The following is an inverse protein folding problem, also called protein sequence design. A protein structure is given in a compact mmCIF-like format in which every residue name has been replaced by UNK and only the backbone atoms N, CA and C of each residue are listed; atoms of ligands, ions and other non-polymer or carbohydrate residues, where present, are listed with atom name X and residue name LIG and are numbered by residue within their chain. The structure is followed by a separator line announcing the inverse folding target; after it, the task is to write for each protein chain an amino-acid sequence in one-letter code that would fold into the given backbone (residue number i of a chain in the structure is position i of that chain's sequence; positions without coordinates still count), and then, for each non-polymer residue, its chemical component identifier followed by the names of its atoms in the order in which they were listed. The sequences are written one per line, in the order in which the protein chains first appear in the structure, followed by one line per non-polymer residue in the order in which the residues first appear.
data_IF_510913506504
#
_entry.id   IF_510913506504
#
_cell.length_a   1.000
_cell.length_b   1.000
_cell.length_c   1.000
_cell.angle_alpha   90.00
_cell.angle_beta   90.00
_cell.angle_gamma   90.00
#
_symmetry.space_group_name_H-M   'P 1'
#
loop_
_entity.id
_entity.type
_entity.pdbx_description
1 polymer ?
#
# COMPACT_ATOMS: atom_id res chain seq x y z
N UNK A 1 -26.84 -11.54 -17.65
CA UNK A 1 -25.85 -10.39 -18.45
C UNK A 1 -24.48 -10.93 -18.02
N UNK A 2 -23.78 -11.53 -18.26
CA UNK A 2 -22.30 -12.21 -18.11
C UNK A 2 -21.50 -10.98 -18.94
N UNK A 3 -20.93 -9.74 -18.21
CA UNK A 3 -19.60 -9.30 -18.82
C UNK A 3 -18.44 -10.52 -18.46
N UNK A 4 -17.95 -11.42 -19.57
CA UNK A 4 -17.41 -11.78 -20.18
C UNK A 4 -15.85 -11.24 -19.54
N UNK A 5 -15.06 -12.04 -18.49
CA UNK A 5 -14.01 -11.24 -17.70
C UNK A 5 -13.10 -11.09 -19.18
N UNK A 6 -13.09 -11.88 -20.19
CA UNK A 6 -12.08 -12.28 -21.12
C UNK A 6 -12.76 -11.40 -22.47
N UNK A 7 -13.69 -10.79 -22.20
CA UNK A 7 -14.18 -9.46 -23.75
C UNK A 7 -13.21 -8.28 -23.26
N UNK A 8 -13.35 -8.49 -24.63
CA UNK A 8 -12.17 -7.15 -25.33
C UNK A 8 -12.39 -5.83 -24.90
N UNK A 9 -13.22 -5.54 -24.47
CA UNK A 9 -14.08 -4.46 -23.52
C UNK A 9 -13.67 -4.13 -22.37
N UNK A 10 -12.82 -5.13 -21.71
CA UNK A 10 -12.68 -5.17 -20.56
C UNK A 10 -11.87 -4.32 -19.96
N UNK A 11 -11.71 -3.66 -19.37
CA UNK A 11 -10.95 -2.64 -18.74
C UNK A 11 -9.44 -3.27 -18.24
N UNK A 12 -9.77 -4.36 -17.63
CA UNK A 12 -8.78 -5.24 -16.73
C UNK A 12 -7.86 -6.09 -18.21
N UNK A 13 -8.46 -6.49 -18.78
CA UNK A 13 -7.60 -6.93 -20.59
C UNK A 13 -6.63 -5.75 -21.60
N UNK A 14 -7.47 -4.92 -21.34
CA UNK A 14 -7.01 -3.17 -21.89
C UNK A 14 -5.78 -3.43 -21.15
N UNK A 15 -5.53 -3.09 -20.17
CA UNK A 15 -4.50 -2.70 -18.82
C UNK A 15 -3.85 -3.90 -19.25
N UNK A 16 -3.79 -4.98 -19.47
CA UNK A 16 -3.10 -6.50 -19.48
C UNK A 16 -2.05 -6.09 -20.47
N UNK A 17 -2.93 -5.26 -21.80
CA UNK A 17 -1.94 -5.72 -23.33
C UNK A 17 -1.62 -3.75 -23.02
N UNK A 18 -1.25 -3.26 -22.44
CA UNK A 18 -0.67 -1.55 -22.11
C UNK A 18 0.53 -2.46 -21.42
N UNK A 19 1.50 -3.48 -21.82
CA UNK A 19 2.32 -3.88 -20.37
C UNK A 19 3.87 -3.17 -21.29
N UNK A 20 3.78 -1.69 -20.78
CA UNK A 20 4.83 -1.08 -20.96
C UNK A 20 6.18 -1.25 -19.66
N UNK A 21 6.23 -3.14 -19.62
CA UNK A 21 7.37 -3.78 -18.74
C UNK A 21 8.79 -2.97 -18.73
N UNK A 22 10.07 -2.81 -18.07
CA UNK A 22 10.97 -2.19 -18.78
C UNK A 22 11.78 -3.09 -18.39
N UNK A 23 11.49 -4.55 -18.36
CA UNK A 23 11.95 -5.68 -18.34
C UNK A 23 12.42 -5.94 -19.53
N UNK A 24 14.27 -6.93 -19.48
CA UNK A 24 14.41 -7.01 -21.07
C UNK A 24 13.68 -8.61 -21.36
N UNK A 25 13.49 -8.91 -22.30
CA UNK A 25 12.64 -10.04 -22.91
C UNK A 25 13.01 -11.21 -21.91
N UNK A 26 14.51 -11.70 -22.19
CA UNK A 26 15.02 -12.86 -21.42
C UNK A 26 14.67 -12.93 -19.63
N UNK A 27 14.24 -12.21 -19.74
CA UNK A 27 14.36 -12.12 -17.77
C UNK A 27 12.94 -11.93 -17.40
N UNK A 28 11.96 -11.72 -18.11
CA UNK A 28 10.43 -11.83 -18.09
C UNK A 28 9.58 -12.95 -17.20
N UNK A 29 10.58 -14.11 -17.09
CA UNK A 29 10.09 -14.98 -16.10
C UNK A 29 10.17 -14.50 -14.95
N UNK A 30 11.35 -14.50 -14.26
CA UNK A 30 11.73 -14.14 -13.25
C UNK A 30 10.43 -12.66 -12.23
N UNK A 31 9.93 -12.22 -13.19
CA UNK A 31 9.42 -10.85 -13.17
C UNK A 31 7.94 -11.53 -11.59
N UNK A 32 7.36 -12.28 -12.00
CA UNK A 32 6.43 -12.96 -10.87
C UNK A 32 6.71 -12.83 -9.73
N UNK A 33 8.58 -13.49 -9.50
CA UNK A 33 9.17 -13.87 -8.38
C UNK A 33 9.83 -12.22 -7.94
N UNK A 34 10.29 -11.71 -8.44
CA UNK A 34 10.62 -10.48 -8.09
C UNK A 34 9.34 -9.59 -7.77
N UNK A 35 8.05 -9.60 -8.06
CA UNK A 35 6.96 -9.08 -7.57
C UNK A 35 7.02 -9.65 -6.38
N UNK A 36 6.92 -10.80 -5.87
CA UNK A 36 6.85 -11.21 -4.57
C UNK A 36 7.43 -11.21 -3.76
N UNK A 37 8.97 -11.23 -3.56
CA UNK A 37 9.94 -10.83 -3.23
C UNK A 37 10.08 -9.03 -2.73
N UNK A 38 9.42 -8.84 -3.90
CA UNK A 38 9.21 -6.93 -3.45
C UNK A 38 7.96 -7.01 -2.72
N UNK A 39 7.26 -7.36 -2.79
CA UNK A 39 6.01 -6.92 -2.23
C UNK A 39 6.28 -7.73 -0.50
N UNK A 40 7.13 -9.09 -0.61
CA UNK A 40 7.55 -9.73 1.14
C UNK A 40 8.30 -8.53 1.32
N UNK A 41 9.29 -7.94 1.08
CA UNK A 41 10.86 -6.55 1.51
C UNK A 41 10.16 -5.21 1.60
N UNK A 42 9.13 -5.56 0.97
CA UNK A 42 8.76 -3.41 0.88
C UNK A 42 8.11 -3.10 2.38
N UNK A 43 7.43 -4.08 3.02
CA UNK A 43 6.78 -3.35 4.15
C UNK A 43 7.85 -3.24 5.36
N UNK A 44 8.78 -4.08 5.28
CA UNK A 44 9.91 -4.14 6.32
C UNK A 44 11.36 -2.94 5.79
N UNK A 45 11.14 -2.91 4.82
CA UNK A 45 12.18 -1.55 4.58
C UNK A 45 11.25 -0.49 4.14
N UNK A 46 9.97 -0.36 3.99
CA UNK A 46 9.12 0.75 4.31
C UNK A 46 9.61 1.50 5.81
N UNK A 47 9.08 0.59 6.33
CA UNK A 47 8.93 0.40 8.02
C UNK A 47 10.58 0.71 8.52
N UNK A 48 11.36 0.28 8.23
CA UNK A 48 12.85 0.89 8.51
C UNK A 48 13.06 2.78 8.25
N UNK A 49 12.53 2.71 7.17
CA UNK A 49 13.05 3.93 6.24
C UNK A 49 12.23 5.04 7.61
N UNK A 50 10.90 4.86 7.99
CA UNK A 50 10.03 5.49 8.20
C UNK A 50 10.31 5.39 10.59
N UNK A 51 10.54 4.20 10.92
CA UNK A 51 10.68 3.87 12.61
C UNK A 51 12.19 4.61 12.68
N UNK A 52 13.52 4.49 11.66
CA UNK A 52 14.85 4.90 12.09
C UNK A 52 14.96 6.42 12.57
N UNK A 53 14.42 6.84 11.64
CA UNK A 53 14.20 8.41 12.02
C UNK A 53 13.84 8.91 12.90
N UNK A 54 12.78 8.19 12.95
CA UNK A 54 12.10 8.67 14.39
C UNK A 54 12.58 8.58 15.75
N UNK A 55 13.05 7.32 15.28
CA UNK A 55 13.95 6.54 16.95
C UNK A 55 14.93 6.96 16.62
N UNK A 56 15.88 7.97 15.81
CA UNK A 56 16.72 8.97 16.13
C UNK A 56 16.77 10.22 16.28
N UNK A 57 15.71 10.84 16.21
CA UNK A 57 15.60 11.88 16.64
C UNK A 57 14.86 12.01 18.56
N UNK A 58 14.26 10.67 18.75
CA UNK A 58 13.63 10.65 19.76
C UNK A 58 14.79 10.58 20.87
N UNK A 59 15.93 9.36 20.32
CA UNK A 59 17.13 9.55 21.14
C UNK A 59 17.70 10.41 21.29
N UNK A 60 17.96 11.27 20.39
CA UNK A 60 18.77 12.84 20.35
C UNK A 60 18.22 13.62 21.43
N UNK A 61 16.92 13.31 21.27
CA UNK A 61 15.97 14.53 22.69
C UNK A 61 15.86 13.71 23.79
N UNK A 62 16.50 12.97 24.02
CA UNK A 62 16.39 12.14 25.49
C UNK A 62 15.20 11.55 25.80
N UNK A 63 14.43 11.27 24.83
CA UNK A 63 13.03 10.41 25.31
C UNK A 63 13.48 9.21 24.78
N UNK A 64 12.60 8.24 25.42
CA UNK A 64 12.43 6.98 25.66
C UNK A 64 11.48 6.33 24.47
N UNK A 65 12.03 5.43 24.19
CA UNK A 65 10.88 4.95 22.71
C UNK A 65 10.03 3.85 23.13
N UNK A 66 10.19 3.82 24.80
CA UNK A 66 8.72 2.80 25.17
C UNK A 66 7.29 3.21 24.58
N UNK A 67 6.96 4.61 24.47
CA UNK A 67 5.74 5.01 23.92
C UNK A 67 5.03 4.42 22.20
N UNK A 68 6.35 3.81 21.99
CA UNK A 68 6.27 3.44 20.33
C UNK A 68 5.41 1.52 20.58
N UNK A 69 5.32 1.12 21.81
CA UNK A 69 5.16 -0.23 21.99
C UNK A 69 4.22 -0.18 23.34
N UNK A 70 4.18 0.90 23.83
CA UNK A 70 3.19 0.65 25.28
C UNK A 70 1.68 0.74 24.51
N UNK A 71 1.37 -0.87 25.32
CA UNK A 71 0.53 -0.88 24.90
C UNK A 71 -1.23 -0.36 25.81
N UNK A 72 -0.76 0.50 26.58
CA UNK A 72 -2.08 1.47 27.34
C UNK A 72 -2.12 3.10 26.91
N UNK A 73 -1.02 3.12 25.54
CA UNK A 73 -1.56 4.67 25.09
C UNK A 73 -2.93 4.33 24.69
N UNK A 74 -2.61 5.96 24.80
CA UNK A 74 -4.36 6.36 24.16
C UNK A 74 -4.70 5.89 23.10
N UNK A 75 -5.56 5.11 22.47
CA UNK A 75 -6.29 4.46 21.39
C UNK A 75 -6.42 5.36 20.14
N UNK A 76 -6.15 6.65 20.18
CA UNK A 76 -6.62 7.45 19.06
C UNK A 76 -4.86 7.65 18.58
N UNK A 77 -3.62 7.87 19.75
CA UNK A 77 -2.33 7.63 19.09
C UNK A 77 -1.56 6.02 18.60
N UNK A 78 -2.58 4.88 18.90
CA UNK A 78 -1.98 3.57 18.69
C UNK A 78 -3.13 3.87 17.21
N UNK A 79 -4.36 4.63 16.99
CA UNK A 79 -4.71 4.37 15.92
C UNK A 79 -4.21 4.95 14.71
N UNK A 80 -3.68 6.21 14.98
CA UNK A 80 -2.51 6.77 14.43
C UNK A 80 -1.27 6.19 13.55
N UNK A 81 -0.63 6.18 14.83
CA UNK A 81 0.91 5.20 14.40
C UNK A 81 0.05 3.73 13.32
N UNK A 82 -0.87 3.60 13.89
CA UNK A 82 -1.39 2.27 12.91
C UNK A 82 -1.78 2.60 11.32
N UNK A 83 -2.19 3.92 10.88
CA UNK A 83 -2.70 4.50 9.80
C UNK A 83 -1.42 5.04 9.13
N UNK A 84 -0.62 5.51 10.13
CA UNK A 84 0.92 5.99 9.52
C UNK A 84 1.74 5.24 8.86
N UNK A 85 1.85 4.09 9.64
CA UNK A 85 2.18 2.41 9.46
C UNK A 85 1.94 2.20 7.89
N UNK A 86 1.23 2.35 7.44
CA UNK A 86 0.87 2.01 5.98
C UNK A 86 1.43 2.72 4.78
N UNK A 87 1.50 3.83 5.26
CA UNK A 87 2.07 5.25 4.33
C UNK A 87 2.88 4.43 3.53
N UNK A 88 4.29 4.12 4.19
CA UNK A 88 5.42 3.38 3.51
C UNK A 88 5.21 2.04 2.88
N UNK A 89 3.80 1.21 2.84
CA UNK A 89 4.05 0.49 2.22
C UNK A 89 3.10 0.98 0.52
N UNK A 90 2.45 2.18 0.80
CA UNK A 90 1.70 2.77 -0.35
C UNK A 90 2.66 3.42 -0.93
N UNK A 91 3.78 3.88 -0.43
CA UNK A 91 4.92 4.87 -1.19
C UNK A 91 5.51 3.87 -2.16
N UNK A 92 5.98 2.67 -1.14
CA UNK A 92 7.13 1.57 -1.70
C UNK A 92 5.90 0.80 -2.74
N UNK A 93 4.83 0.81 -2.86
CA UNK A 93 3.99 0.21 -4.47
C UNK A 93 4.03 1.58 -5.30
N UNK A 94 3.64 2.75 -5.14
CA UNK A 94 4.34 4.07 -6.03
C UNK A 94 5.56 3.86 -6.45
N UNK A 95 6.64 3.58 -5.73
CA UNK A 95 8.44 3.44 -6.46
C UNK A 95 8.22 2.46 -7.50
N UNK A 96 7.69 0.85 -6.90
CA UNK A 96 7.95 0.06 -8.08
C UNK A 96 7.14 0.24 -9.02
N UNK A 97 5.86 0.60 -9.13
CA UNK A 97 4.84 0.93 -10.26
C UNK A 97 5.50 2.26 -11.35
N UNK A 98 6.03 2.96 -10.32
CA UNK A 98 7.07 4.69 -11.16
C UNK A 98 8.39 4.15 -11.59
N UNK A 99 9.27 3.06 -11.17
CA UNK A 99 10.51 2.59 -11.81
C UNK A 99 10.54 1.41 -12.58
N UNK A 100 9.65 0.29 -12.35
CA UNK A 100 9.46 -0.89 -13.35
C UNK A 100 8.78 -1.13 -14.02
N UNK A 101 7.10 -0.65 -13.62
CA UNK A 101 5.87 -0.59 -14.37
C UNK A 101 5.43 0.46 -15.15
N UNK A 102 6.14 1.55 -14.74
CA UNK A 102 5.91 2.95 -15.12
C UNK A 102 4.18 3.44 -15.52
N UNK A 103 3.68 2.46 -14.46
CA UNK A 103 2.85 2.52 -14.91
C UNK A 103 1.59 3.02 -13.58
N UNK A 104 0.99 4.46 -13.96
CA UNK A 104 0.43 5.21 -12.97
C UNK A 104 -0.55 4.61 -11.43
N UNK A 105 -0.33 5.15 -10.27
CA UNK A 105 -0.68 4.29 -9.26
C UNK A 105 -2.75 4.23 -9.21
N UNK A 106 -3.11 4.52 -10.63
CA UNK A 106 -4.98 4.62 -10.78
C UNK A 106 -5.28 3.06 -11.66
N UNK A 107 -3.88 2.56 -12.18
CA UNK A 107 -3.79 1.36 -12.96
C UNK A 107 -3.94 -0.09 -11.96
N UNK A 108 -4.05 0.37 -10.91
CA UNK A 108 -3.85 -1.07 -9.99
C UNK A 108 -5.10 -1.41 -8.89
N UNK A 109 -5.68 -0.60 -10.03
CA UNK A 109 -7.51 -0.35 -8.43
C UNK A 109 -8.30 0.68 -8.08
N UNK A 110 -7.23 2.03 -8.10
CA UNK A 110 -7.54 3.01 -7.49
C UNK A 110 -7.86 3.93 -8.42
N UNK A 111 -9.42 3.66 -8.77
CA UNK A 111 -9.95 3.89 -9.94
C UNK A 111 -10.51 5.84 -8.87
N UNK A 112 -10.42 6.53 -9.31
CA UNK A 112 -10.12 8.52 -9.47
C UNK A 112 -11.92 8.68 -9.20
N UNK A 113 -12.74 7.78 -10.03
CA UNK A 113 -14.10 7.90 -9.98
C UNK A 113 -14.63 7.10 -8.87
N UNK A 114 -15.16 7.75 -8.03
CA UNK A 114 -16.09 7.15 -6.92
C UNK A 114 -15.03 6.14 -5.26
N UNK A 115 -14.36 5.97 -6.17
CA UNK A 115 -13.24 5.27 -5.26
C UNK A 115 -13.25 5.90 -3.67
N UNK A 116 -13.26 6.88 -3.29
CA UNK A 116 -13.35 7.76 -2.05
C UNK A 116 -14.31 7.77 -1.18
N UNK A 117 -15.22 7.97 -2.05
CA UNK A 117 -16.48 7.77 -1.46
C UNK A 117 -17.34 5.88 -0.98
N UNK A 118 -16.80 5.15 -1.93
CA UNK A 118 -16.56 3.94 -1.55
C UNK A 118 -15.80 3.23 -0.35
N UNK A 119 -14.97 3.81 -0.53
CA UNK A 119 -13.72 4.08 0.96
C UNK A 119 -14.94 4.10 2.09
N UNK A 120 -15.08 5.94 1.73
CA UNK A 120 -15.76 6.20 2.97
C UNK A 120 -17.13 5.39 3.46
N UNK A 121 -17.87 4.95 2.55
CA UNK A 121 -18.85 4.16 3.13
C UNK A 121 -18.41 3.05 3.91
N UNK A 122 -17.42 2.20 3.60
CA UNK A 122 -16.68 0.98 4.48
C UNK A 122 -16.31 1.50 5.35
N UNK A 123 -15.74 2.67 5.86
CA UNK A 123 -15.07 3.21 7.08
C UNK A 123 -16.47 3.89 7.96
N UNK A 124 -17.36 4.05 7.62
CA UNK A 124 -18.59 4.28 8.16
C UNK A 124 -19.33 3.29 8.74
N UNK A 125 -19.40 1.92 7.72
CA UNK A 125 -20.13 0.54 8.54
C UNK A 125 -18.87 0.22 9.27
N UNK A 126 -17.71 -0.07 9.16
CA UNK A 126 -16.65 -0.34 10.34
C UNK A 126 -16.92 0.11 11.39
N UNK A 127 -16.95 1.41 11.27
CA UNK A 127 -17.18 2.48 12.66
C UNK A 127 -18.56 1.90 13.43
N UNK A 128 -19.64 1.88 12.53
CA UNK A 128 -20.77 1.71 13.35
C UNK A 128 -20.61 0.26 14.20
N UNK A 129 -19.64 -0.95 12.87
CA UNK A 129 -19.63 -1.89 13.94
C UNK A 129 -18.97 -2.36 15.16
N UNK A 130 -17.89 -1.14 15.11
CA UNK A 130 -17.02 -0.97 16.29
C UNK A 130 -17.56 -0.50 17.58
N UNK A 131 -18.91 0.52 17.39
CA UNK A 131 -19.33 1.15 18.32
C UNK A 131 -20.68 0.46 18.71
N UNK A 132 -20.94 -0.68 17.92
CA UNK A 132 -22.48 -1.63 18.66
C UNK A 132 -21.33 -2.55 19.01
N UNK A 133 -20.21 -3.25 19.18
CA UNK A 133 -19.65 -4.30 20.01
C UNK A 133 -19.47 -3.60 21.20
#
# INVERSE_FOLDING_TARGET
MSDSLLSSKNHLVALARQRNLRWPEKIRWAYPFAVLLYALLAPFVGQLIVLVPIVIVLVLLGQSVDFLVDPTADSATMTAVLVLSFVPVFAAVWVWLKLFERRPLWTVGLENYAGLRRYFRGLVVGLVMFSTA
#
